data_IF_225699404489
#
_entry.id   IF_225699404489
#
_cell.length_a   1.000
_cell.length_b   1.000
_cell.length_c   1.000
_cell.angle_alpha   90.00
_cell.angle_beta   90.00
_cell.angle_gamma   90.00
#
_symmetry.space_group_name_H-M   'P 1'
#
loop_
_entity.id
_entity.type
_entity.pdbx_description
1 polymer ?
#
# COMPACT_ATOMS: atom_id res chain seq x y z
N UNK A 1 -0.36 27.87 -9.68
CA UNK A 1 -0.21 27.11 -10.93
C UNK A 1 0.86 26.30 -11.44
N UNK A 2 1.15 24.97 -11.09
CA UNK A 2 1.84 24.38 -11.60
C UNK A 2 2.13 24.41 -13.65
N UNK A 3 3.40 24.33 -13.75
CA UNK A 3 3.85 24.17 -15.35
C UNK A 3 3.11 22.57 -15.78
N UNK A 4 2.49 21.59 -15.29
CA UNK A 4 1.91 20.55 -15.56
C UNK A 4 1.09 20.77 -16.36
N UNK A 5 -0.18 21.83 -15.26
CA UNK A 5 -1.42 22.20 -15.50
C UNK A 5 -0.98 23.30 -16.96
N UNK A 6 0.01 23.92 -17.27
CA UNK A 6 -0.02 24.55 -18.27
C UNK A 6 0.25 23.93 -19.52
N UNK A 7 0.83 22.19 -19.66
CA UNK A 7 1.06 21.85 -20.63
C UNK A 7 0.06 20.67 -20.75
N UNK A 8 -1.62 20.92 -20.41
CA UNK A 8 -2.31 20.18 -20.47
C UNK A 8 -2.15 18.49 -19.93
N UNK A 9 -1.32 18.01 -19.70
CA UNK A 9 -1.05 16.97 -19.28
C UNK A 9 -1.69 16.69 -17.79
N UNK A 10 -3.24 16.27 -17.71
CA UNK A 10 -3.72 15.77 -16.81
C UNK A 10 -3.02 14.85 -15.71
N UNK A 11 -2.92 14.14 -16.60
CA UNK A 11 -2.57 12.86 -15.90
C UNK A 11 -1.14 12.98 -15.18
N UNK A 12 0.11 14.23 -15.70
CA UNK A 12 1.02 14.09 -15.02
C UNK A 12 0.82 14.62 -13.59
N UNK A 13 -0.11 16.01 -13.87
CA UNK A 13 -0.82 16.44 -12.33
C UNK A 13 -1.51 15.73 -11.32
N UNK A 14 -2.37 14.70 -11.86
CA UNK A 14 -2.91 13.65 -11.42
C UNK A 14 -1.87 12.61 -10.35
N UNK A 15 -0.58 12.49 -10.81
CA UNK A 15 0.15 11.99 -10.61
C UNK A 15 1.07 12.91 -9.04
N UNK A 16 1.16 13.79 -9.48
CA UNK A 16 2.01 14.75 -8.50
C UNK A 16 0.94 14.82 -7.01
N UNK A 17 -0.36 15.37 -7.31
CA UNK A 17 -1.47 15.33 -6.59
C UNK A 17 -1.48 14.08 -5.74
N UNK A 18 -1.48 12.98 -6.23
CA UNK A 18 -1.85 11.66 -6.15
C UNK A 18 -0.40 11.33 -4.48
N UNK A 19 0.40 11.49 -5.61
CA UNK A 19 1.82 11.16 -4.45
C UNK A 19 1.65 11.91 -3.20
N UNK A 20 1.37 13.29 -3.37
CA UNK A 20 1.07 14.14 -2.13
C UNK A 20 0.15 13.64 -1.29
N UNK A 21 -0.77 13.24 -1.57
CA UNK A 21 -2.14 12.86 -1.26
C UNK A 21 -1.34 11.54 -0.21
N UNK A 22 -1.25 10.76 -0.80
CA UNK A 22 -0.48 9.57 -0.38
C UNK A 22 0.47 10.26 0.91
N UNK A 23 1.35 10.97 0.93
CA UNK A 23 2.38 11.67 1.90
C UNK A 23 1.44 12.31 3.04
N UNK A 24 0.35 13.03 2.96
CA UNK A 24 -0.76 13.46 3.52
C UNK A 24 -1.42 12.40 4.83
N UNK A 25 -1.70 10.95 3.96
CA UNK A 25 -2.40 10.18 4.19
C UNK A 25 -1.11 9.57 5.51
N UNK A 26 -0.30 9.32 5.16
CA UNK A 26 1.23 9.04 6.04
C UNK A 26 1.36 9.79 7.24
N UNK A 27 0.75 11.12 7.80
CA UNK A 27 1.55 12.11 8.31
C UNK A 27 -0.06 12.32 9.10
N UNK A 28 -1.08 11.87 8.71
CA UNK A 28 -1.93 12.77 10.00
C UNK A 28 -3.06 13.21 9.28
N UNK A 29 -2.62 14.01 7.93
CA UNK A 29 -3.74 15.31 7.57
C UNK A 29 -4.93 14.22 6.62
N UNK A 30 -5.70 12.98 7.33
CA UNK A 30 -6.06 12.18 6.54
C UNK A 30 -7.39 12.60 5.74
N UNK A 31 -7.92 13.74 6.38
CA UNK A 31 -9.33 14.46 5.83
C UNK A 31 -9.20 15.35 4.25
N UNK A 32 -8.18 15.86 4.47
CA UNK A 32 -7.16 16.70 3.10
C UNK A 32 -6.85 15.41 2.16
N UNK A 33 -6.11 14.51 2.60
CA UNK A 33 -5.70 13.58 1.51
C UNK A 33 -6.65 12.89 1.06
N UNK A 34 -8.00 12.77 1.67
CA UNK A 34 -8.93 12.32 0.12
C UNK A 34 -9.93 13.31 -0.72
N UNK A 35 -9.73 14.30 -0.20
CA UNK A 35 -10.14 15.98 -1.06
C UNK A 35 -8.96 15.71 -2.17
N UNK A 36 -7.59 15.63 -2.01
CA UNK A 36 -6.82 15.82 -2.67
C UNK A 36 -6.49 14.42 -3.72
N UNK A 37 -6.92 13.01 -3.27
CA UNK A 37 -6.45 12.14 -3.52
C UNK A 37 -7.81 11.54 -5.11
N UNK A 38 -8.84 12.40 -4.53
CA UNK A 38 -10.20 12.64 -5.35
C UNK A 38 -9.91 13.39 -5.94
N UNK A 39 -9.25 15.01 -6.05
CA UNK A 39 -9.19 15.63 -7.49
C UNK A 39 -7.73 15.16 -8.28
N UNK A 40 -7.03 14.72 -7.78
CA UNK A 40 -6.18 14.02 -8.61
C UNK A 40 -6.95 12.94 -9.95
N UNK A 41 -7.38 12.29 -9.37
CA UNK A 41 -8.71 11.08 -10.11
C UNK A 41 -9.35 11.90 -11.15
N UNK A 42 -10.12 13.22 -10.38
CA UNK A 42 -10.72 13.61 -11.52
C UNK A 42 -9.71 14.59 -12.42
N UNK A 43 -8.72 15.25 -12.02
CA UNK A 43 -8.08 15.77 -13.39
C UNK A 43 -6.75 15.26 -14.41
N UNK A 44 -6.95 13.84 -14.01
CA UNK A 44 -6.54 12.63 -14.43
C UNK A 44 -7.47 12.88 -16.01
N UNK A 45 -8.53 12.60 -15.60
CA UNK A 45 -9.69 12.64 -16.53
C UNK A 45 -10.10 11.07 -17.02
N UNK A 46 -11.41 11.06 -17.65
CA UNK A 46 -11.85 9.69 -18.12
C UNK A 46 -11.50 8.91 -19.05
N UNK A 47 -10.56 9.60 -19.87
CA UNK A 47 -9.06 9.15 -20.97
C UNK A 47 -8.12 8.96 -20.52
N UNK A 48 -7.91 8.93 -18.81
CA UNK A 48 -6.34 8.69 -18.75
C UNK A 48 -6.23 6.71 -18.48
N UNK A 49 -4.91 6.50 -18.93
CA UNK A 49 -4.85 4.78 -19.31
C UNK A 49 -4.70 4.09 -17.94
N UNK A 50 -5.23 2.96 -18.25
CA UNK A 50 -6.18 2.31 -17.01
C UNK A 50 -5.05 1.91 -15.97
N UNK A 51 -3.32 1.92 -16.05
CA UNK A 51 -2.54 1.50 -15.39
C UNK A 51 -2.81 3.14 -14.33
N UNK A 52 -3.02 4.02 -15.17
CA UNK A 52 -3.10 5.40 -14.09
C UNK A 52 -4.59 5.39 -13.65
N UNK A 53 -5.23 5.47 -14.23
CA UNK A 53 -6.74 4.72 -13.24
C UNK A 53 -6.31 4.20 -11.90
N UNK A 54 -6.11 3.35 -12.34
CA UNK A 54 -5.54 1.92 -11.11
C UNK A 54 -5.03 2.77 -10.26
N UNK A 55 -3.82 2.93 -10.36
CA UNK A 55 -2.97 3.87 -9.58
C UNK A 55 -3.77 4.97 -8.81
N UNK A 56 -4.48 6.04 -9.18
CA UNK A 56 -5.27 6.87 -8.98
C UNK A 56 -6.48 6.99 -7.81
N UNK A 57 -6.75 5.37 -8.30
CA UNK A 57 -7.84 5.31 -7.08
C UNK A 57 -7.14 4.07 -6.46
N UNK A 58 -6.10 3.82 -6.11
CA UNK A 58 -5.57 2.90 -5.01
C UNK A 58 -5.55 4.30 -3.61
N UNK A 59 -4.80 5.25 -4.50
CA UNK A 59 -4.61 6.49 -3.97
C UNK A 59 -5.61 6.70 -3.17
N UNK A 60 -6.79 7.05 -4.10
CA UNK A 60 -8.30 7.04 -3.01
C UNK A 60 -8.47 6.22 -1.83
N UNK A 61 -8.56 4.77 -2.28
CA UNK A 61 -9.16 3.98 -1.32
C UNK A 61 -7.71 4.13 -0.09
N UNK A 62 -6.88 4.20 -0.29
CA UNK A 62 -5.70 4.28 0.72
C UNK A 62 -6.20 5.83 1.59
N UNK A 63 -6.24 6.87 0.82
CA UNK A 63 -7.00 8.44 1.67
C UNK A 63 -8.18 7.54 2.59
N UNK A 64 -9.36 7.27 2.31
CA UNK A 64 -10.49 6.40 2.08
C UNK A 64 -9.66 5.75 3.99
N UNK A 65 -8.98 4.40 3.80
CA UNK A 65 -8.84 3.79 4.46
C UNK A 65 -7.45 4.61 5.65
N UNK A 66 -6.86 5.36 5.40
CA UNK A 66 -6.07 6.07 6.63
C UNK A 66 -7.33 7.23 7.36
N UNK A 67 -8.34 7.61 6.74
CA UNK A 67 -9.64 8.59 7.56
C UNK A 67 -11.00 7.60 7.78
N UNK A 68 -10.19 6.38 8.06
CA UNK A 68 -11.83 5.22 8.54
C UNK A 68 -12.67 5.53 8.04
N UNK A 69 -12.25 5.78 6.90
CA UNK A 69 -13.71 5.59 5.71
C UNK A 69 -14.05 4.20 4.96
N UNK A 70 -14.32 3.32 5.80
CA UNK A 70 -14.13 1.71 5.15
C UNK A 70 -14.82 1.76 3.74
N UNK A 71 -15.89 1.82 3.89
CA UNK A 71 -16.99 1.40 2.28
C UNK A 71 -16.10 2.21 1.59
N UNK A 72 -16.18 3.64 1.24
CA UNK A 72 -15.43 4.13 0.54
C UNK A 72 -14.39 3.82 0.18
N UNK A 73 -13.37 3.14 0.67
CA UNK A 73 -11.70 2.73 0.55
C UNK A 73 -12.11 1.21 -0.60
N UNK A 74 -13.08 0.52 -0.13
CA UNK A 74 -13.60 -0.80 -0.38
C UNK A 74 -14.06 -0.62 -1.87
N UNK A 75 -14.99 0.33 -1.96
CA UNK A 75 -15.39 0.86 -3.41
C UNK A 75 -14.33 1.41 -4.34
N UNK A 76 -13.50 2.21 -3.86
CA UNK A 76 -12.12 2.76 -4.92
C UNK A 76 -11.23 1.49 -4.84
N UNK A 77 -10.94 0.54 -4.66
CA UNK A 77 -10.29 -0.43 -4.70
C UNK A 77 -10.79 -1.80 -5.76
N UNK A 78 -12.26 -1.62 -5.51
CA UNK A 78 -12.69 -2.55 -6.86
C UNK A 78 -12.47 -1.47 -7.97
N UNK A 79 -12.99 -0.62 -8.34
CA UNK A 79 -12.58 0.38 -9.02
C UNK A 79 -11.36 0.60 -9.30
N UNK A 80 -10.20 0.03 -8.83
CA UNK A 80 -8.92 -0.25 -9.32
C UNK A 80 -8.67 -1.20 -9.93
N UNK A 81 -9.13 -2.24 -9.90
CA UNK A 81 -8.88 -3.48 -10.17
C UNK A 81 -10.21 -3.56 -11.34
N UNK A 82 -10.84 -2.96 -11.14
CA UNK A 82 -11.58 -3.05 -13.15
C UNK A 82 -10.71 -2.22 -13.38
N UNK A 83 -10.59 -0.94 -13.16
CA UNK A 83 -9.48 0.27 -14.20
C UNK A 83 -8.42 -0.68 -14.66
N UNK A 84 -7.88 -1.58 -13.92
CA UNK A 84 -6.45 -2.35 -14.18
C UNK A 84 -6.36 -3.27 -15.26
N UNK A 85 -7.99 -3.78 -15.17
CA UNK A 85 -8.38 -5.21 -15.94
C UNK A 85 -8.31 -4.69 -17.09
N UNK A 86 -8.83 -3.29 -17.97
CA UNK A 86 -8.85 -2.69 -19.58
C UNK A 86 -7.56 -2.63 -19.42
N UNK A 87 -6.46 -2.93 -18.85
CA UNK A 87 -5.25 -2.70 -19.59
C UNK A 87 -4.96 -4.03 -20.69
N UNK A 88 -4.02 -3.54 -21.50
CA UNK A 88 -4.21 -4.06 -22.68
C UNK A 88 -2.12 -4.43 -23.26
N UNK A 89 -2.07 -5.07 -23.89
CA UNK A 89 -1.01 -5.10 -24.44
C UNK A 89 -0.64 -4.09 -25.84
N UNK A 90 -0.15 -3.24 -25.76
CA UNK A 90 0.11 -2.01 -27.24
C UNK A 90 -0.23 -0.66 -26.18
N UNK A 91 -1.29 -0.74 -24.71
CA UNK A 91 -2.06 0.43 -24.67
C UNK A 91 -0.92 1.62 -23.98
N UNK A 92 -0.79 2.43 -24.73
CA UNK A 92 0.44 3.50 -24.24
C UNK A 92 -0.16 3.65 -22.93
N UNK A 93 1.05 3.66 -22.14
CA UNK A 93 0.97 4.57 -21.00
C UNK A 93 2.10 5.41 -20.37
N UNK A 94 2.40 6.27 -19.93
CA UNK A 94 3.43 7.09 -19.31
C UNK A 94 4.72 6.12 -18.94
N UNK A 95 5.67 6.56 -19.01
CA UNK A 95 6.88 6.04 -18.68
C UNK A 95 7.29 5.65 -17.48
N UNK A 96 6.53 6.41 -16.18
CA UNK A 96 6.55 6.32 -15.10
C UNK A 96 5.62 5.19 -14.26
N UNK A 97 4.73 4.76 -14.88
CA UNK A 97 4.13 3.63 -14.65
C UNK A 97 4.06 2.06 -15.04
N UNK A 98 5.88 1.94 -15.81
CA UNK A 98 6.33 0.98 -16.16
C UNK A 98 6.06 -0.46 -14.83
N UNK A 99 6.31 -0.17 -13.61
CA UNK A 99 6.26 -1.08 -12.58
C UNK A 99 4.36 -1.38 -12.33
N UNK A 100 3.41 -0.84 -12.65
CA UNK A 100 2.12 -0.65 -11.90
C UNK A 100 1.71 -1.89 -13.14
N UNK A 101 1.38 -2.78 -12.39
CA UNK A 101 1.08 -4.34 -12.94
C UNK A 101 0.03 -4.82 -11.66
N UNK A 102 -0.98 -6.16 -11.92
CA UNK A 102 -1.42 -7.08 -11.69
C UNK A 102 -0.80 -7.26 -9.88
N UNK A 103 0.07 -7.56 -10.05
CA UNK A 103 1.02 -7.92 -8.69
C UNK A 103 0.89 -6.42 -7.67
N UNK A 104 1.93 -5.65 -8.15
CA UNK A 104 1.53 -4.39 -7.32
C UNK A 104 0.25 -3.97 -6.93
N UNK A 105 -0.86 -3.84 -8.11
CA UNK A 105 -1.87 -3.46 -7.50
C UNK A 105 -2.69 -4.37 -6.18
N UNK A 106 -2.01 -5.80 -6.23
CA UNK A 106 -2.80 -6.86 -5.02
C UNK A 106 -1.78 -6.36 -3.93
N UNK A 107 -0.30 -5.68 -3.80
CA UNK A 107 -0.10 -5.58 -2.73
C UNK A 107 -0.87 -4.48 -2.48
N UNK A 108 -1.08 -3.05 -2.88
CA UNK A 108 -1.77 -2.20 -2.41
C UNK A 108 -2.86 -2.54 -2.04
N UNK A 109 -3.74 -3.40 -2.80
CA UNK A 109 -4.88 -3.69 -2.16
C UNK A 109 -4.87 -4.64 -0.81
N UNK A 110 -4.16 -5.56 -0.74
CA UNK A 110 -3.68 -6.11 1.01
C UNK A 110 -3.53 -5.23 1.60
N UNK A 111 -2.77 -3.61 1.45
CA UNK A 111 -2.46 -2.99 2.46
C UNK A 111 -3.80 -2.30 3.02
N UNK A 112 -4.46 -2.20 1.99
CA UNK A 112 -5.74 -1.53 2.66
C UNK A 112 -6.88 -2.98 3.62
N UNK A 113 -6.65 -4.21 3.33
CA UNK A 113 -7.45 -5.11 3.77
C UNK A 113 -6.77 -5.25 5.03
N UNK A 114 -5.61 -4.79 5.29
CA UNK A 114 -4.51 -4.94 6.38
C UNK A 114 -5.39 -3.80 7.56
N UNK A 115 -4.94 -2.32 6.89
CA UNK A 115 -5.03 -1.20 8.09
C UNK A 115 -6.88 -1.47 8.19
N UNK A 116 -7.52 -2.17 7.69
CA UNK A 116 -8.90 -2.26 7.74
C UNK A 116 -9.02 -2.94 8.36
N UNK A 117 -8.21 -3.90 9.37
CA UNK A 117 -8.50 -5.58 9.94
C UNK A 117 -9.05 -6.08 9.54
N UNK A 118 -8.94 -6.86 7.96
CA UNK A 118 -9.54 -8.13 7.00
C UNK A 118 -8.39 -8.44 7.05
N UNK A 119 -8.04 -9.78 7.95
CA UNK A 119 -6.91 -10.57 7.61
C UNK A 119 -6.83 -11.74 6.81
N UNK A 120 -8.42 -12.10 6.71
CA UNK A 120 -8.86 -13.43 5.62
C UNK A 120 -8.48 -12.90 4.74
N UNK A 121 -8.77 -11.51 3.91
CA UNK A 121 -8.12 -11.09 2.76
C UNK A 121 -7.06 -10.81 2.48
N UNK A 122 -6.10 -9.97 3.55
CA UNK A 122 -5.08 -9.68 3.23
C UNK A 122 -4.29 -10.78 3.32
N UNK A 123 -3.97 -11.56 4.39
CA UNK A 123 -2.84 -12.84 4.31
C UNK A 123 -2.69 -13.57 3.18
N UNK A 124 -3.69 -13.82 2.38
CA UNK A 124 -3.72 -14.88 0.95
C UNK A 124 -3.01 -13.98 0.17
N UNK A 125 -3.63 -12.26 -0.12
CA UNK A 125 -2.82 -11.81 -1.32
C UNK A 125 -1.23 -11.01 -0.99
N UNK A 126 -0.79 -11.17 0.36
CA UNK A 126 0.43 -10.76 0.45
C UNK A 126 1.18 -11.89 0.56
N UNK A 127 0.68 -13.19 1.02
CA UNK A 127 1.67 -14.39 0.68
C UNK A 127 1.68 -14.60 -0.50
N UNK A 128 0.77 -14.74 -1.58
CA UNK A 128 1.12 -15.35 -2.97
C UNK A 128 1.56 -14.16 -3.84
N UNK A 129 1.82 -12.97 -3.37
CA UNK A 129 2.92 -11.38 -4.29
C UNK A 129 3.98 -12.08 -3.64
N UNK A 130 3.95 -12.20 -1.92
CA UNK A 130 5.99 -12.11 -1.36
C UNK A 130 6.34 -13.47 -2.20
N UNK A 131 5.91 -14.10 -2.14
CA UNK A 131 6.11 -15.61 -3.22
C UNK A 131 6.49 -15.86 -4.62
N UNK A 132 6.48 -14.44 -4.96
CA UNK A 132 7.24 -13.98 -6.17
C UNK A 132 8.18 -13.25 -6.25
N UNK A 133 8.44 -12.31 -5.12
CA UNK A 133 9.47 -11.05 -4.94
C UNK A 133 11.03 -11.98 -4.83
N UNK A 134 11.58 -11.21 -5.88
CA UNK A 134 13.16 -11.84 -5.60
C UNK A 134 13.69 -10.56 -4.40
N UNK A 135 14.75 -11.25 -4.10
CA UNK A 135 15.64 -10.49 -2.76
C UNK A 135 16.09 -9.52 -3.14
N UNK A 136 16.85 -9.61 -4.25
CA UNK A 136 17.07 -7.82 -4.85
C UNK A 136 16.37 -6.79 -4.40
N UNK A 137 15.18 -6.69 -3.76
CA UNK A 137 13.93 -5.66 -4.09
C UNK A 137 13.89 -5.88 -1.92
N UNK A 138 15.09 -5.87 -0.75
CA UNK A 138 15.14 -6.12 0.00
C UNK A 138 14.03 -4.76 0.97
N UNK A 139 14.49 -3.71 0.76
CA UNK A 139 13.36 -2.48 1.51
C UNK A 139 12.51 -2.52 0.95
N UNK A 140 11.59 -2.76 -0.33
CA UNK A 140 9.93 -2.66 -0.41
C UNK A 140 9.38 -4.37 -0.08
N UNK A 141 10.36 -5.57 -0.09
CA UNK A 141 10.20 -6.34 0.54
C UNK A 141 10.04 -6.37 2.14
N UNK A 142 10.93 -5.89 2.84
CA UNK A 142 10.73 -5.35 3.94
C UNK A 142 9.17 -4.66 4.72
N UNK A 143 9.15 -3.87 3.81
CA UNK A 143 7.89 -2.74 4.31
C UNK A 143 6.59 -3.96 3.50
N UNK A 144 6.63 -4.84 2.44
CA UNK A 144 5.25 -5.51 2.11
C UNK A 144 5.16 -6.38 3.51
N UNK A 145 6.65 -7.00 3.94
CA UNK A 145 6.52 -8.16 5.47
C UNK A 145 5.61 -7.40 6.56
N UNK A 146 5.99 -6.38 6.62
CA UNK A 146 5.19 -5.27 8.01
C UNK A 146 3.79 -5.25 7.50
N UNK A 147 3.43 -5.71 6.72
CA UNK A 147 1.83 -5.57 6.63
C UNK A 147 1.32 -7.03 6.67
N UNK A 148 2.36 -7.75 6.19
CA UNK A 148 2.12 -9.12 6.18
C UNK A 148 2.15 -9.68 7.70
N UNK A 149 3.08 -9.38 8.55
CA UNK A 149 3.33 -9.53 10.19
C UNK A 149 2.09 -9.24 11.05
N UNK A 150 1.51 -7.69 10.48
CA UNK A 150 0.04 -7.12 11.02
C UNK A 150 -1.21 -7.87 10.77
N UNK A 151 -1.30 -8.21 9.39
CA UNK A 151 -2.17 -8.95 8.90
C UNK A 151 -2.35 -10.64 9.92
N UNK A 152 -1.03 -11.18 9.93
CA UNK A 152 -1.01 -12.81 10.74
C UNK A 152 -1.68 -12.08 12.69
N UNK A 153 -0.80 -11.33 12.75
CA UNK A 153 -1.13 -10.73 14.24
C UNK A 153 -3.00 -10.32 14.26
N UNK A 154 -3.54 -9.58 13.44
CA UNK A 154 -4.71 -9.71 13.64
C UNK A 154 -5.73 -10.94 13.00
N UNK A 155 -4.79 -11.63 12.42
CA UNK A 155 -5.47 -13.41 12.07
C UNK A 155 -5.34 -13.95 13.67
N UNK A 156 -4.96 -13.66 14.73
CA UNK A 156 -4.69 -14.47 15.93
C UNK A 156 -3.10 -15.51 15.51
N UNK A 157 -2.67 -15.36 14.83
CA UNK A 157 -1.53 -16.34 14.31
C UNK A 157 0.03 -15.51 14.60
N UNK A 158 0.39 -15.58 15.95
CA UNK A 158 1.36 -14.96 16.91
C UNK A 158 2.39 -15.34 16.24
N UNK A 159 2.87 -16.94 16.02
CA UNK A 159 4.14 -17.21 15.46
C UNK A 159 4.51 -16.89 14.01
N UNK A 160 3.56 -17.11 13.55
CA UNK A 160 3.77 -16.62 12.12
C UNK A 160 4.09 -15.09 11.58
N UNK A 161 3.37 -14.35 12.53
CA UNK A 161 3.71 -12.82 12.74
C UNK A 161 4.83 -12.57 12.97
N UNK A 162 5.47 -13.36 14.11
CA UNK A 162 6.80 -13.39 14.66
C UNK A 162 7.92 -13.45 13.60
N UNK A 163 7.58 -15.03 13.14
CA UNK A 163 9.06 -14.89 11.82
C UNK A 163 8.88 -14.22 10.61
N UNK A 164 7.42 -13.36 10.42
CA UNK A 164 7.45 -12.46 9.56
C UNK A 164 8.31 -11.50 10.02
N UNK A 165 8.22 -10.73 11.27
CA UNK A 165 8.74 -9.66 11.61
C UNK A 165 9.72 -9.89 11.73
N UNK A 166 10.32 -11.00 11.85
CA UNK A 166 12.15 -11.29 12.11
C UNK A 166 12.65 -10.84 10.94
N UNK A 167 12.28 -11.73 9.58
CA UNK A 167 12.43 -11.80 8.55
C UNK A 167 12.29 -10.00 7.65
N UNK A 168 11.22 -9.31 8.09
CA UNK A 168 11.16 -7.98 8.13
C UNK A 168 12.50 -7.15 8.68
N UNK A 169 12.57 -7.35 9.55
CA UNK A 169 13.97 -6.58 10.80
C UNK A 169 15.17 -6.90 9.32
N UNK A 170 15.44 -8.14 9.18
CA UNK A 170 16.56 -8.81 8.61
C UNK A 170 16.99 -7.60 7.74
N UNK A 171 15.87 -7.71 6.62
CA UNK A 171 15.51 -6.71 5.30
C UNK A 171 16.09 -5.31 5.60
N UNK A 172 15.40 -4.69 6.96
CA UNK A 172 15.62 -3.38 7.09
C UNK A 172 15.98 -2.71 7.53
N UNK A 173 17.55 -3.63 8.19
CA UNK A 173 19.08 -2.91 8.50
C UNK A 173 19.20 -1.31 7.87
N UNK A 174 19.01 -1.10 6.61
CA UNK A 174 19.72 0.38 5.87
C UNK A 174 18.33 0.75 5.81
N UNK A 175 17.17 1.09 7.06
CA UNK A 175 16.23 1.35 6.68
C UNK A 175 15.54 2.77 6.59
N UNK A 176 15.16 3.45 6.01
CA UNK A 176 14.45 4.43 5.87
C UNK A 176 13.45 4.78 7.38
N UNK A 177 13.02 6.36 7.75
CA UNK A 177 12.22 6.81 8.06
C UNK A 177 10.97 5.97 8.23
N UNK A 178 10.05 5.48 7.34
CA UNK A 178 8.98 4.67 6.60
C UNK A 178 9.13 3.20 7.55
N UNK A 179 10.38 3.03 7.19
CA UNK A 179 10.27 1.40 7.27
C UNK A 179 10.56 1.65 9.22
N UNK A 180 11.20 2.13 9.69
CA UNK A 180 11.56 2.00 11.09
C UNK A 180 10.20 2.57 12.00
N UNK A 181 9.21 3.22 11.08
CA UNK A 181 7.46 3.59 11.80
C UNK A 181 7.22 2.27 11.44
N UNK A 182 6.98 1.82 10.52
CA UNK A 182 6.82 -0.07 10.49
C UNK A 182 7.08 -0.61 11.16
N UNK A 183 8.28 -0.53 10.96
CA UNK A 183 8.92 -1.60 12.42
C UNK A 183 8.03 -1.29 14.06
N UNK A 184 8.23 -0.53 14.50
CA UNK A 184 7.58 0.47 15.66
C UNK A 184 5.59 -0.23 15.68
N UNK A 185 5.42 -0.21 14.79
CA UNK A 185 3.87 -0.48 14.46
C UNK A 185 3.53 -1.98 14.94
N UNK A 186 4.60 -3.05 13.98
CA UNK A 186 4.74 -4.15 13.62
C UNK A 186 4.87 -4.57 15.56
N UNK A 187 5.84 -4.59 16.29
CA UNK A 187 6.42 -4.46 17.32
C UNK A 187 5.78 -3.82 18.36
N UNK A 188 5.05 -3.25 18.04
CA UNK A 188 3.90 -2.67 19.44
C UNK A 188 2.54 -3.62 18.76
N UNK A 189 2.00 -3.68 17.77
CA UNK A 189 0.84 -5.08 18.04
C UNK A 189 1.14 -6.17 18.53
N UNK A 190 2.87 -6.47 18.34
CA UNK A 190 3.22 -8.04 19.02
C UNK A 190 3.37 -8.31 20.42
N UNK A 191 3.90 -6.94 21.06
CA UNK A 191 3.60 -7.13 22.70
C UNK A 191 2.00 -7.92 23.34
N UNK A 192 1.03 -7.62 22.57
CA UNK A 192 -0.03 -8.65 23.04
C UNK A 192 0.03 -9.93 23.18
N UNK A 193 0.91 -10.23 22.19
CA UNK A 193 1.34 -11.87 22.68
C UNK A 193 2.67 -12.36 23.02
N UNK A 194 3.00 -11.22 23.56
CA UNK A 194 4.68 -11.46 24.77
C UNK A 194 4.91 -12.86 24.85
N UNK A 195 3.64 -13.89 25.84
CA UNK A 195 3.58 -14.58 26.11
C UNK A 195 3.74 -16.32 25.03
N UNK A 196 4.20 -15.43 24.09
CA UNK A 196 4.29 -16.73 22.71
C UNK A 196 5.85 -16.53 22.42
N UNK A 197 6.39 -17.61 22.22
CA UNK A 197 8.00 -17.89 22.70
C UNK A 197 8.79 -17.09 21.03
N UNK A 198 8.34 -17.50 20.22
CA UNK A 198 8.59 -16.50 19.13
C UNK A 198 8.48 -15.47 19.06
N UNK A 199 7.43 -14.95 19.77
CA UNK A 199 7.42 -13.12 20.06
C UNK A 199 7.98 -12.70 21.06
N UNK A 200 8.36 -13.57 22.05
CA UNK A 200 8.96 -13.22 23.26
C UNK A 200 10.73 -13.00 22.80
N UNK A 201 11.24 -14.35 21.75
CA UNK A 201 12.39 -14.08 21.21
C UNK A 201 12.52 -13.02 20.65
N UNK A 202 12.05 -12.36 19.86
CA UNK A 202 12.00 -11.47 18.90
C UNK A 202 11.24 -9.96 19.49
N UNK A 203 11.11 -9.72 20.69
CA UNK A 203 11.31 -8.25 21.26
C UNK A 203 12.26 -8.48 22.27
N UNK A 204 13.30 -9.37 22.26
CA UNK A 204 14.67 -8.81 22.88
C UNK A 204 15.41 -8.61 22.09
N UNK A 205 15.37 -9.19 20.69
CA UNK A 205 16.28 -9.25 19.79
C UNK A 205 16.41 -7.84 18.87
#
# INVERSE_FOLDING_TARGET
>A
MSAAQAAGDGVLSGNVAGSLACQWSNTGRTADAVGLARAALKDAGPHAPAKARALYLDRVAWAHTRAGQDRPAMTALWEAAEALSEDSVGTESPSYLYWMNTGELQVMEARVYTELRRPLRAVPLLTDVLARYDASHARELALYLSWLAVAYTDANEPEAAARTAGRMLALGQSGSKRTAERTRIVLDRLRAYRDVPEVAELLVS
#
